data_IF_198489150950
#
_entry.id   IF_198489150950
#
_cell.length_a   1.000
_cell.length_b   1.000
_cell.length_c   1.000
_cell.angle_alpha   90.00
_cell.angle_beta   90.00
_cell.angle_gamma   90.00
#
_symmetry.space_group_name_H-M   'P 1'
#
loop_
_entity.id
_entity.type
_entity.pdbx_description
1 polymer ?
#
# COMPACT_ATOMS: atom_id res chain seq x y z
N UNK A 1 -82.16 28.70 -28.10
CA UNK A 1 -81.77 27.32 -28.60
C UNK A 1 -80.06 27.61 -28.41
N UNK A 2 -79.63 27.06 -27.37
CA UNK A 2 -78.10 27.06 -26.82
C UNK A 2 -77.22 25.92 -26.79
N UNK A 3 -76.58 25.72 -27.27
CA UNK A 3 -75.53 24.57 -27.47
C UNK A 3 -74.64 25.25 -26.50
N UNK A 4 -74.47 24.34 -25.38
CA UNK A 4 -73.13 24.22 -24.35
C UNK A 4 -72.24 23.46 -24.50
N UNK A 5 -70.55 24.02 -25.25
CA UNK A 5 -70.15 22.94 -25.35
C UNK A 5 -69.25 22.77 -23.74
N UNK A 6 -69.19 21.44 -23.61
CA UNK A 6 -68.08 20.91 -22.83
C UNK A 6 -66.66 21.30 -23.22
N UNK A 7 -66.06 21.58 -22.24
CA UNK A 7 -64.39 21.87 -22.47
C UNK A 7 -63.88 20.85 -21.63
N UNK A 8 -63.24 20.12 -21.85
CA UNK A 8 -62.36 18.68 -20.90
C UNK A 8 -61.10 19.11 -20.85
N UNK A 9 -60.37 19.75 -19.82
CA UNK A 9 -59.18 19.61 -19.43
C UNK A 9 -58.32 18.57 -19.45
N UNK A 10 -57.56 18.61 -20.32
CA UNK A 10 -56.36 17.69 -19.92
C UNK A 10 -55.31 18.16 -18.96
N UNK A 11 -55.22 17.25 -17.75
CA UNK A 11 -54.39 18.20 -16.93
C UNK A 11 -52.87 16.84 -16.97
N UNK A 12 -51.57 17.48 -17.97
CA UNK A 12 -50.27 16.91 -18.25
C UNK A 12 -49.83 17.01 -16.79
N UNK A 13 -49.92 15.58 -16.45
CA UNK A 13 -48.92 14.99 -15.51
C UNK A 13 -47.49 15.53 -16.05
N UNK A 14 -46.52 16.46 -15.92
CA UNK A 14 -45.04 16.39 -15.94
C UNK A 14 -44.62 15.62 -14.68
N UNK A 15 -44.36 14.47 -14.62
CA UNK A 15 -43.36 13.49 -14.09
C UNK A 15 -41.44 14.30 -13.75
N UNK A 16 -41.91 15.06 -12.64
CA UNK A 16 -40.42 15.54 -12.42
C UNK A 16 -39.67 14.22 -12.35
N UNK A 17 -38.69 13.92 -13.24
CA UNK A 17 -38.15 12.90 -13.06
C UNK A 17 -36.59 13.45 -12.38
N UNK A 18 -36.64 13.58 -10.81
CA UNK A 18 -35.57 13.60 -10.20
C UNK A 18 -34.44 13.11 -10.85
N UNK A 19 -33.04 13.82 -11.41
CA UNK A 19 -31.96 13.13 -11.92
C UNK A 19 -31.31 11.86 -10.68
N UNK A 20 -31.46 10.50 -10.69
CA UNK A 20 -30.85 9.64 -10.04
C UNK A 20 -29.09 10.30 -10.43
N UNK A 21 -28.76 10.56 -9.10
CA UNK A 21 -27.45 10.95 -8.54
C UNK A 21 -26.50 9.71 -9.15
N UNK A 22 -25.51 9.85 -10.50
CA UNK A 22 -25.50 8.98 -11.24
C UNK A 22 -24.32 8.58 -10.31
N UNK A 23 -24.50 7.17 -9.92
CA UNK A 23 -23.51 6.06 -8.64
C UNK A 23 -22.30 6.19 -9.18
N UNK A 24 -21.71 7.38 -7.93
CA UNK A 24 -20.28 7.23 -8.21
C UNK A 24 -18.71 6.39 -8.68
N UNK A 25 -18.90 5.89 -9.74
CA UNK A 25 -18.54 4.64 -9.99
C UNK A 25 -16.64 4.59 -9.72
N UNK A 26 -16.52 5.76 -9.33
CA UNK A 26 -14.94 6.20 -9.00
C UNK A 26 -14.20 5.64 -7.47
N UNK A 27 -15.82 5.95 -6.85
CA UNK A 27 -15.27 6.01 -5.11
C UNK A 27 -15.43 7.41 -4.67
N UNK A 28 -15.16 7.58 -3.24
CA UNK A 28 -14.99 9.13 -2.66
C UNK A 28 -13.59 8.52 -2.55
N UNK A 29 -13.25 10.18 -2.25
CA UNK A 29 -11.60 10.35 -1.42
C UNK A 29 -12.04 11.37 -0.28
N UNK A 30 -11.73 11.10 1.00
CA UNK A 30 -11.06 11.87 1.89
C UNK A 30 -9.87 11.79 2.31
N UNK A 31 -9.75 13.34 3.08
CA UNK A 31 -8.52 14.16 2.97
C UNK A 31 -8.50 14.14 4.48
N UNK A 32 -7.33 13.46 5.21
CA UNK A 32 -7.24 14.42 6.14
C UNK A 32 -5.75 15.07 6.59
N UNK A 33 -5.69 16.28 6.87
CA UNK A 33 -4.45 17.01 6.90
C UNK A 33 -3.46 16.95 7.82
N UNK A 34 -4.03 16.96 8.78
CA UNK A 34 -3.10 17.24 10.42
C UNK A 34 -3.95 15.80 11.14
N UNK A 35 -2.52 14.53 11.00
CA UNK A 35 -3.21 13.84 11.86
C UNK A 35 -1.68 13.41 13.16
N UNK A 36 -1.67 14.09 13.72
CA UNK A 36 -0.97 13.77 15.55
C UNK A 36 -0.81 12.48 15.14
N UNK A 37 0.73 11.89 15.37
CA UNK A 37 1.27 10.52 15.84
C UNK A 37 2.30 10.63 17.15
N UNK A 38 2.17 10.34 18.13
CA UNK A 38 3.07 10.55 19.23
C UNK A 38 4.46 9.67 18.51
N UNK A 39 5.21 10.49 18.91
CA UNK A 39 6.89 10.67 18.89
C UNK A 39 7.19 10.37 17.03
N UNK A 40 5.88 11.29 16.26
CA UNK A 40 6.66 11.31 14.52
C UNK A 40 6.24 12.58 14.03
N UNK A 41 6.90 12.97 12.96
CA UNK A 41 6.37 14.05 12.52
C UNK A 41 4.47 14.10 12.43
N UNK A 42 4.09 14.82 12.24
CA UNK A 42 2.54 15.49 11.68
C UNK A 42 2.36 14.35 10.58
N UNK A 43 1.09 13.63 10.48
CA UNK A 43 1.03 12.50 9.53
C UNK A 43 -0.17 12.89 8.19
N UNK A 44 -0.21 12.56 7.18
CA UNK A 44 -1.66 13.10 6.64
C UNK A 44 -1.85 11.79 5.97
N UNK A 45 -3.33 11.77 5.64
CA UNK A 45 -3.86 10.55 4.75
C UNK A 45 -4.68 10.98 3.94
N UNK A 46 -4.97 10.40 2.97
CA UNK A 46 -6.01 10.14 2.06
C UNK A 46 -6.59 9.08 1.89
N UNK A 47 -7.96 8.48 2.30
CA UNK A 47 -9.13 7.70 2.23
C UNK A 47 -9.87 7.46 1.19
N UNK A 48 -9.43 6.49 0.38
CA UNK A 48 -10.65 5.98 -0.55
C UNK A 48 -11.33 4.86 -0.25
N UNK A 49 -12.68 5.30 -0.13
CA UNK A 49 -13.87 4.27 -0.10
C UNK A 49 -14.47 4.24 -1.50
N UNK A 50 -14.49 2.20 -1.47
CA UNK A 50 -15.13 2.02 -2.78
C UNK A 50 -16.58 2.53 -3.31
N UNK A 51 -17.04 2.36 -4.66
CA UNK A 51 -17.87 2.50 -5.04
C UNK A 51 -19.52 1.83 -4.14
N UNK A 52 -20.73 2.71 -3.92
CA UNK A 52 -21.67 2.22 -3.12
C UNK A 52 -21.31 1.85 -1.62
N UNK A 53 -20.15 2.82 -1.28
CA UNK A 53 -19.76 2.49 0.69
C UNK A 53 -21.35 3.23 1.13
N UNK A 54 -21.70 3.83 0.58
CA UNK A 54 -22.70 4.74 1.74
C UNK A 54 -23.67 3.92 1.27
N UNK A 55 -24.51 3.32 0.19
CA UNK A 55 -25.48 3.00 -0.38
C UNK A 55 -25.38 1.60 0.18
N UNK A 56 -24.82 0.93 0.62
CA UNK A 56 -24.48 -0.41 1.70
C UNK A 56 -24.03 -0.36 3.12
N UNK A 57 -24.21 -1.77 3.65
CA UNK A 57 -23.99 -2.17 4.75
C UNK A 57 -23.00 -2.94 5.10
N UNK A 58 -22.11 -2.96 3.74
CA UNK A 58 -20.85 -4.21 3.26
C UNK A 58 -19.91 -3.79 4.78
N UNK A 59 -19.35 -4.41 5.11
CA UNK A 59 -17.42 -4.54 5.84
C UNK A 59 -16.71 -4.29 4.56
N UNK A 60 -15.40 -3.83 4.87
CA UNK A 60 -14.36 -3.69 3.56
C UNK A 60 -13.27 -4.43 4.54
N UNK A 61 -12.34 -5.08 3.71
CA UNK A 61 -11.12 -5.00 4.45
C UNK A 61 -10.12 -3.81 3.69
N UNK A 62 -9.21 -3.69 4.28
CA UNK A 62 -8.25 -2.41 4.28
C UNK A 62 -6.36 -2.51 4.03
N UNK A 63 -6.54 -1.52 2.86
CA UNK A 63 -5.27 -1.62 2.41
C UNK A 63 -4.71 -0.54 3.32
N UNK A 64 -3.29 -0.52 3.87
CA UNK A 64 -3.01 1.07 3.89
C UNK A 64 -1.70 0.71 3.08
N UNK A 65 -1.45 1.61 2.43
CA UNK A 65 -0.87 2.12 1.13
C UNK A 65 0.32 3.27 1.71
N UNK A 66 1.83 3.10 1.43
CA UNK A 66 2.76 4.30 2.21
C UNK A 66 2.43 5.24 0.48
N UNK A 67 3.44 6.25 1.02
CA UNK A 67 3.73 7.28 0.21
C UNK A 67 2.56 7.93 -0.81
N UNK A 68 1.05 8.04 0.30
CA UNK A 68 -0.06 8.33 0.00
C UNK A 68 -0.54 9.69 -1.08
N UNK A 69 0.65 10.43 -0.72
CA UNK A 69 0.25 11.54 -2.16
C UNK A 69 0.63 10.85 -3.84
N UNK A 70 1.20 9.84 -3.72
CA UNK A 70 1.38 9.19 -4.59
C UNK A 70 0.04 8.78 -5.62
N UNK A 71 -0.61 8.58 -4.58
CA UNK A 71 -1.47 6.96 -4.68
C UNK A 71 -3.16 7.43 -6.15
N UNK A 72 -3.47 8.93 -6.17
CA UNK A 72 -4.65 8.88 -6.50
C UNK A 72 -4.26 10.33 -7.65
N UNK A 73 -4.30 11.29 -7.25
CA UNK A 73 -3.98 12.88 -7.72
C UNK A 73 -2.69 12.88 -8.43
N UNK A 74 -2.46 13.05 -9.87
CA UNK A 74 -1.35 13.98 -10.22
C UNK A 74 -1.16 15.29 -9.73
N UNK A 75 -1.61 15.81 -9.34
CA UNK A 75 -1.20 17.66 -9.00
C UNK A 75 -1.28 17.18 -7.38
N UNK A 76 -0.91 16.09 -6.80
CA UNK A 76 -0.42 16.19 -5.37
C UNK A 76 0.80 15.02 -5.74
N UNK A 77 0.93 14.58 -6.45
CA UNK A 77 1.95 13.83 -6.56
C UNK A 77 3.48 14.32 -7.05
N UNK A 78 4.27 13.67 -6.04
CA UNK A 78 6.13 13.74 -7.08
C UNK A 78 5.99 13.47 -8.21
N UNK A 79 6.87 14.31 -9.30
CA UNK A 79 7.33 14.12 -10.41
C UNK A 79 5.91 13.86 -11.53
N UNK A 80 4.67 14.43 -11.63
CA UNK A 80 3.69 14.37 -12.20
C UNK A 80 3.07 12.80 -12.41
N UNK A 81 3.28 11.83 -11.69
CA UNK A 81 3.24 10.38 -11.86
C UNK A 81 2.39 9.72 -10.48
N UNK A 82 1.60 8.63 -10.77
CA UNK A 82 0.72 7.98 -9.74
C UNK A 82 0.57 6.71 -10.07
N UNK A 83 0.28 6.14 -8.75
CA UNK A 83 -0.04 4.87 -9.28
C UNK A 83 -1.51 3.97 -9.51
N UNK A 84 -2.66 5.32 -9.41
CA UNK A 84 -3.36 5.16 -9.72
C UNK A 84 -4.73 3.82 -9.00
N UNK A 85 -4.13 3.80 -7.44
CA UNK A 85 -4.43 2.57 -6.51
C UNK A 85 -6.09 2.24 -6.96
N UNK A 86 -6.98 3.28 -6.43
CA UNK A 86 -8.73 2.97 -6.66
C UNK A 86 -9.04 2.87 -8.10
N UNK A 87 -8.40 2.36 -9.22
CA UNK A 87 -8.59 2.42 -10.18
C UNK A 87 -8.13 0.90 -10.87
N UNK A 88 -6.46 0.36 -9.91
CA UNK A 88 -6.29 -0.79 -9.65
C UNK A 88 -7.22 -1.47 -8.83
N UNK A 89 -7.48 -1.17 -8.15
CA UNK A 89 -8.12 -1.70 -6.65
C UNK A 89 -9.72 -2.25 -7.70
N UNK A 90 -10.13 -1.57 -8.47
CA UNK A 90 -11.61 -1.74 -9.57
C UNK A 90 -11.20 -2.60 -10.19
N UNK A 91 -10.27 -2.52 -11.23
CA UNK A 91 -10.08 -3.66 -11.97
C UNK A 91 -9.54 -5.15 -11.50
N UNK A 92 -8.61 -5.25 -10.81
CA UNK A 92 -8.41 -6.29 -9.82
C UNK A 92 -9.56 -7.02 -9.46
N UNK A 93 -10.79 -6.26 -8.52
CA UNK A 93 -11.63 -6.73 -8.04
C UNK A 93 -12.80 -7.77 -9.26
N UNK A 94 -12.94 -6.99 -10.10
CA UNK A 94 -14.00 -7.35 -11.12
C UNK A 94 -13.17 -8.27 -11.78
N UNK A 95 -11.81 -8.35 -11.96
CA UNK A 95 -10.79 -9.69 -12.46
C UNK A 95 -11.17 -10.94 -11.38
N UNK A 96 -11.01 -10.61 -10.62
CA UNK A 96 -11.11 -11.48 -9.56
C UNK A 96 -12.29 -11.82 -8.42
N UNK A 97 -13.49 -10.94 -9.03
CA UNK A 97 -14.86 -11.33 -8.31
C UNK A 97 -14.50 -11.39 -6.91
N UNK A 98 -13.80 -10.36 -6.21
CA UNK A 98 -14.00 -10.13 -4.53
C UNK A 98 -14.65 -8.53 -4.82
N UNK A 99 -15.01 -8.17 -3.39
CA UNK A 99 -15.32 -6.87 -2.73
C UNK A 99 -14.10 -5.71 -2.66
N UNK A 100 -14.22 -4.76 -3.52
CA UNK A 100 -12.90 -4.07 -2.91
C UNK A 100 -11.95 -3.59 -1.48
N UNK A 101 -11.46 -3.07 -1.32
CA UNK A 101 -10.90 -2.69 -0.39
C UNK A 101 -10.62 -1.38 -0.06
N UNK A 102 -11.54 -1.11 1.16
CA UNK A 102 -10.62 0.80 1.52
C UNK A 102 -9.20 0.63 0.94
N UNK A 103 -8.79 1.85 0.59
CA UNK A 103 -7.55 2.36 0.56
C UNK A 103 -7.27 3.25 1.88
N UNK A 104 -6.36 3.17 2.53
CA UNK A 104 -6.08 4.36 3.31
C UNK A 104 -4.02 4.66 3.09
N UNK A 105 -3.90 5.57 2.32
CA UNK A 105 -2.78 6.17 1.94
C UNK A 105 -2.13 6.93 2.60
N UNK A 106 -1.03 6.77 3.52
CA UNK A 106 -0.49 7.54 4.37
C UNK A 106 0.17 8.43 3.52
N UNK A 107 0.37 9.53 3.52
CA UNK A 107 1.40 10.39 3.16
C UNK A 107 3.15 10.56 3.65
N UNK A 108 3.78 10.30 3.02
CA UNK A 108 5.54 10.49 3.20
C UNK A 108 5.78 11.64 4.39
N UNK A 109 6.33 11.80 5.39
CA UNK A 109 6.87 13.32 5.95
C UNK A 109 7.84 14.08 5.61
N UNK A 110 7.71 13.83 4.61
CA UNK A 110 8.44 14.81 3.47
C UNK A 110 10.49 14.49 3.78
N UNK A 111 11.19 14.82 4.19
CA UNK A 111 12.51 14.39 4.85
C UNK A 111 12.57 13.55 5.20
N UNK A 112 11.56 14.02 6.16
CA UNK A 112 11.43 12.38 7.18
C UNK A 112 11.46 10.86 7.08
N UNK A 113 10.78 11.07 5.66
CA UNK A 113 10.57 9.45 4.85
C UNK A 113 11.76 8.56 5.01
N UNK A 114 12.66 8.65 4.62
CA UNK A 114 13.97 7.70 5.35
C UNK A 114 13.78 7.50 6.50
N UNK A 115 14.52 8.04 7.33
CA UNK A 115 14.06 7.42 9.12
C UNK A 115 12.31 7.00 9.38
N UNK A 116 11.80 7.19 8.59
CA UNK A 116 10.36 6.35 9.23
C UNK A 116 10.28 5.09 8.78
N UNK A 117 10.89 5.05 7.34
CA UNK A 117 10.50 3.72 6.84
C UNK A 117 11.68 3.43 6.70
N UNK A 118 12.93 3.27 7.01
CA UNK A 118 14.17 2.40 7.03
C UNK A 118 14.01 1.60 8.52
N UNK A 119 14.16 0.16 8.13
CA UNK A 119 13.55 -0.93 9.76
C UNK A 119 14.29 -0.50 10.51
N UNK A 120 14.10 -0.29 11.71
CA UNK A 120 14.92 -0.10 12.80
C UNK A 120 15.84 -1.91 13.19
N UNK A 121 15.17 -2.66 13.24
CA UNK A 121 16.05 -3.83 13.44
C UNK A 121 17.03 -4.25 12.33
N UNK A 122 17.23 -3.64 10.77
CA UNK A 122 18.11 -3.48 10.07
C UNK A 122 18.75 -2.42 10.39
N UNK A 123 18.27 -1.39 11.02
CA UNK A 123 19.97 -0.15 11.11
C UNK A 123 20.62 -0.90 12.70
N UNK A 124 19.74 -1.49 13.45
CA UNK A 124 20.25 -1.96 14.82
C UNK A 124 21.52 -3.25 14.41
N UNK A 125 21.36 -4.10 13.51
CA UNK A 125 21.96 -5.50 13.15
C UNK A 125 23.14 -4.81 12.28
N UNK A 126 22.54 -3.67 11.62
CA UNK A 126 24.07 -3.04 10.62
C UNK A 126 25.15 -2.95 11.49
N UNK A 127 26.90 -3.26 10.46
CA UNK A 127 28.11 -2.80 10.96
C UNK A 127 28.41 -1.16 11.13
N UNK A 128 29.33 -0.66 11.84
CA UNK A 128 28.91 0.69 11.26
C UNK A 128 29.20 1.07 10.16
N UNK A 129 29.96 0.53 9.48
CA UNK A 129 30.05 1.53 7.78
C UNK A 129 28.69 1.42 6.98
N UNK A 130 27.65 0.47 7.25
CA UNK A 130 26.29 -0.16 6.72
C UNK A 130 25.63 1.20 7.79
N UNK A 131 25.48 1.34 9.09
CA UNK A 131 24.89 2.27 9.58
C UNK A 131 25.16 4.01 8.76
N UNK A 132 26.57 4.26 8.41
CA UNK A 132 27.12 5.50 8.37
C UNK A 132 26.20 5.56 6.96
N UNK A 133 26.58 4.91 6.53
CA UNK A 133 25.65 5.11 5.13
C UNK A 133 24.05 5.29 4.70
N UNK A 134 23.38 4.43 6.27
CA UNK A 134 22.43 4.65 6.78
C UNK A 134 21.51 6.31 6.85
N UNK A 135 22.34 6.77 8.34
CA UNK A 135 22.40 7.90 8.47
C UNK A 135 22.96 9.11 7.76
N UNK A 136 23.50 9.24 7.03
CA UNK A 136 23.54 10.06 6.30
C UNK A 136 22.59 10.66 5.13
N UNK A 137 21.71 9.44 4.96
CA UNK A 137 20.18 9.39 4.35
C UNK A 137 18.93 9.87 4.97
N UNK A 138 19.65 9.06 6.71
CA UNK A 138 17.81 9.34 7.48
C UNK A 138 18.42 11.13 8.06
N UNK A 139 19.16 11.53 7.77
CA UNK A 139 19.14 13.11 8.38
C UNK A 139 18.68 13.04 10.23
N UNK A 140 19.08 12.39 10.71
CA UNK A 140 18.48 12.11 11.86
C UNK A 140 18.05 10.46 12.66
N UNK A 141 17.29 10.30 13.98
CA UNK A 141 17.45 9.35 14.65
C UNK A 141 16.29 8.22 13.62
N UNK A 142 16.57 7.11 13.31
CA UNK A 142 15.36 6.08 12.62
C UNK A 142 14.57 5.81 14.04
N UNK A 143 13.04 6.13 13.22
CA UNK A 143 11.65 6.37 13.95
C UNK A 143 11.16 5.58 13.65
N UNK A 144 10.89 4.46 12.90
CA UNK A 144 10.06 3.31 12.09
C UNK A 144 9.63 2.11 13.04
N UNK A 145 10.42 2.30 14.54
CA UNK A 145 8.84 1.48 15.28
C UNK A 145 8.06 2.13 16.23
N UNK A 146 8.26 3.85 16.60
CA UNK A 146 6.72 4.51 16.76
C UNK A 146 6.37 4.31 15.79
N UNK A 147 6.61 4.52 14.14
CA UNK A 147 5.91 4.61 13.00
C UNK A 147 4.96 3.32 12.97
N UNK A 148 5.68 2.07 13.36
CA UNK A 148 4.81 0.83 13.14
C UNK A 148 4.02 0.70 14.32
N UNK A 149 4.28 1.42 15.25
CA UNK A 149 3.36 1.45 16.88
C UNK A 149 1.88 2.23 16.42
N UNK A 150 2.54 3.17 15.55
CA UNK A 150 1.17 3.69 15.33
C UNK A 150 0.33 3.50 14.40
N UNK A 151 1.00 2.67 13.27
CA UNK A 151 0.06 2.25 11.98
C UNK A 151 -0.62 0.64 12.48
N UNK A 152 0.01 0.23 13.42
CA UNK A 152 -0.54 -1.08 14.20
C UNK A 152 -1.47 -0.88 14.96
N UNK A 153 -1.33 0.37 15.64
CA UNK A 153 -2.31 0.70 16.95
C UNK A 153 -3.50 1.95 16.70
N UNK A 154 -3.18 3.13 17.19
CA UNK A 154 -3.70 4.26 17.25
C UNK A 154 -4.31 4.51 15.52
N UNK A 155 -3.50 4.41 14.51
CA UNK A 155 -4.35 5.04 13.10
C UNK A 155 -5.07 3.52 13.09
N UNK A 156 -5.07 2.34 12.81
CA UNK A 156 -5.65 0.82 12.75
C UNK A 156 -6.56 1.04 13.43
N UNK A 157 -7.15 1.01 14.77
CA UNK A 157 -8.29 1.32 15.69
C UNK A 157 -8.67 2.60 15.22
N UNK A 158 -8.48 3.76 14.83
CA UNK A 158 -9.42 4.68 14.39
C UNK A 158 -9.96 4.32 12.85
N UNK A 159 -9.32 3.73 12.34
CA UNK A 159 -9.49 3.67 10.63
C UNK A 159 -10.84 2.39 10.86
N UNK A 160 -10.70 1.28 11.78
CA UNK A 160 -11.66 0.54 12.14
C UNK A 160 -13.32 0.60 12.70
N UNK A 161 -12.76 1.98 14.04
CA UNK A 161 -13.80 2.80 14.55
C UNK A 161 -14.69 3.81 12.94
N UNK A 162 -13.89 4.00 12.35
CA UNK A 162 -14.48 5.60 11.86
C UNK A 162 -15.48 4.94 10.38
N UNK A 163 -14.86 3.63 10.35
CA UNK A 163 -15.44 3.07 8.82
C UNK A 163 -15.69 1.61 8.97
N UNK A 164 -16.51 1.45 8.06
CA UNK A 164 -16.93 -0.25 8.12
C UNK A 164 -16.07 -1.24 7.83
N UNK A 165 -15.32 -1.46 8.26
CA UNK A 165 -14.13 -2.56 8.36
C UNK A 165 -14.19 -3.92 8.67
N UNK A 166 -13.69 -5.10 8.05
CA UNK A 166 -13.36 -6.18 8.57
C UNK A 166 -11.85 -6.07 9.67
N UNK A 167 -12.03 -6.25 10.47
CA UNK A 167 -10.97 -5.61 11.61
C UNK A 167 -9.51 -6.88 11.58
N UNK A 168 -9.83 -7.95 10.78
CA UNK A 168 -9.16 -9.32 11.34
C UNK A 168 -8.07 -9.45 10.88
N UNK A 169 -7.25 -10.17 10.73
CA UNK A 169 -5.55 -9.80 9.72
C UNK A 169 -5.25 -10.17 8.39
N UNK A 170 -6.41 -10.98 8.00
CA UNK A 170 -6.78 -12.00 6.44
C UNK A 170 -7.31 -10.42 5.84
N UNK A 171 -7.58 -9.77 6.34
CA UNK A 171 -8.40 -8.39 5.88
C UNK A 171 -7.99 -6.84 6.03
N UNK A 172 -6.59 -7.03 6.72
CA UNK A 172 -5.35 -5.91 6.83
C UNK A 172 -4.19 -6.10 6.13
N UNK A 173 -4.16 -5.13 5.32
CA UNK A 173 -3.41 -5.58 4.37
C UNK A 173 -2.21 -3.75 4.35
N UNK A 174 -0.65 -4.25 4.12
CA UNK A 174 0.28 -3.53 3.97
C UNK A 174 1.12 -3.33 2.91
N UNK A 175 1.11 -2.33 1.81
CA UNK A 175 1.45 -2.40 0.96
C UNK A 175 2.67 -0.65 0.52
N UNK A 176 3.44 -0.54 -0.17
CA UNK A 176 4.34 0.47 -0.77
C UNK A 176 5.31 -0.21 -1.42
N UNK A 177 5.91 0.84 -2.15
CA UNK A 177 7.42 0.55 -3.58
C UNK A 177 8.62 1.52 -2.35
N UNK A 178 9.98 0.48 -2.76
CA UNK A 178 10.76 1.37 -2.24
C UNK A 178 11.15 1.41 -0.93
N UNK A 179 11.29 2.43 -0.19
CA UNK A 179 10.99 2.35 1.18
C UNK A 179 10.35 2.27 2.11
N UNK A 180 9.08 2.40 0.62
CA UNK A 180 7.77 2.08 1.47
C UNK A 180 7.56 0.76 1.54
N UNK A 181 8.19 -0.27 0.39
CA UNK A 181 8.24 -1.52 0.53
C UNK A 181 9.20 -1.97 1.58
N UNK A 182 9.94 -1.31 1.76
CA UNK A 182 10.95 -1.96 3.10
C UNK A 182 10.17 -2.06 4.37
N UNK A 183 9.40 -0.77 4.46
CA UNK A 183 8.25 -0.54 5.67
C UNK A 183 7.13 -1.74 5.69
N UNK A 184 6.65 -1.86 4.68
CA UNK A 184 5.68 -2.76 4.54
C UNK A 184 5.88 -3.93 4.78
N UNK A 185 7.01 -4.97 4.23
CA UNK A 185 7.87 -6.00 4.72
C UNK A 185 8.03 -5.60 6.09
N UNK A 186 8.45 -4.85 6.69
CA UNK A 186 8.57 -4.27 8.10
C UNK A 186 7.61 -4.60 9.32
N UNK A 187 6.72 -3.87 8.66
CA UNK A 187 5.48 -4.20 8.99
C UNK A 187 4.50 -5.96 9.24
N UNK A 188 4.52 -6.07 8.10
CA UNK A 188 3.79 -7.60 8.38
C UNK A 188 4.96 -8.91 8.63
N UNK A 189 6.44 -8.52 8.90
CA UNK A 189 6.80 -9.33 9.46
C UNK A 189 6.98 -8.97 11.04
N UNK A 190 6.99 -8.22 11.40
CA UNK A 190 6.91 -7.31 13.05
C UNK A 190 5.38 -7.85 13.97
N UNK A 191 4.61 -7.65 13.01
CA UNK A 191 3.14 -7.37 13.42
C UNK A 191 1.98 -8.17 12.67
N UNK A 192 2.88 -9.82 12.76
CA UNK A 192 1.71 -11.17 11.99
C UNK A 192 0.73 -11.30 12.26
N UNK A 193 0.11 -10.28 13.71
CA UNK A 193 -1.29 -10.29 14.67
C UNK A 193 -2.28 -9.68 13.61
N UNK A 194 -1.49 -8.21 13.29
CA UNK A 194 -2.38 -7.43 12.48
C UNK A 194 -2.42 -7.61 10.51
N UNK A 195 -1.51 -7.49 10.50
CA UNK A 195 -1.22 -7.66 8.88
C UNK A 195 -0.91 -9.02 7.97
N UNK A 196 -2.32 -9.60 7.90
CA UNK A 196 -2.16 -11.11 6.56
C UNK A 196 -1.81 -10.94 5.58
N UNK A 197 -1.50 -9.75 4.91
CA UNK A 197 -1.06 -10.07 3.02
C UNK A 197 -0.30 -8.30 3.24
N UNK A 198 0.87 -8.25 2.84
CA UNK A 198 2.10 -7.38 2.56
C UNK A 198 1.99 -7.42 0.72
N UNK A 199 2.11 -6.14 0.41
CA UNK A 199 2.80 -6.17 -0.76
C UNK A 199 4.21 -5.13 -1.11
N UNK A 200 5.57 -5.60 -1.13
CA UNK A 200 6.67 -4.94 -0.87
C UNK A 200 7.79 -4.54 -2.22
N UNK A 201 6.93 -3.82 -2.91
CA UNK A 201 6.99 -3.46 -4.09
C UNK A 201 8.62 -2.68 -4.45
N UNK A 202 9.07 -3.38 -5.59
CA UNK A 202 10.65 -2.79 -6.02
C UNK A 202 11.33 -2.11 -4.36
N UNK A 203 10.78 -3.11 -3.21
CA UNK A 203 12.02 -2.89 -2.01
C UNK A 203 13.18 -2.17 -2.37
N UNK A 204 13.50 -1.44 -1.44
CA UNK A 204 14.86 -0.61 -1.59
C UNK A 204 15.90 -1.47 -0.88
N UNK A 205 16.13 -2.41 -0.94
CA UNK A 205 16.75 -3.42 -0.17
C UNK A 205 18.61 -2.92 0.33
N UNK A 206 19.19 -2.27 -0.87
CA UNK A 206 20.07 -1.93 -0.60
C UNK A 206 20.76 -0.73 0.68
N UNK A 207 19.13 -0.06 1.30
CA UNK A 207 18.99 1.07 2.35
C UNK A 207 20.63 1.85 2.65
N UNK A 208 20.66 2.55 1.12
CA UNK A 208 22.16 3.10 1.16
C UNK A 208 21.65 3.94 0.03
N UNK A 209 22.66 5.17 -0.28
CA UNK A 209 22.07 5.95 -1.42
C UNK A 209 22.31 5.62 -2.74
N UNK A 210 21.40 6.06 -3.67
CA UNK A 210 20.77 5.27 -4.70
C UNK A 210 22.37 5.39 -5.63
N UNK A 211 22.85 6.68 -5.59
CA UNK A 211 24.02 7.00 -6.06
C UNK A 211 25.28 6.46 -5.91
N UNK A 212 25.46 5.35 -4.65
CA UNK A 212 26.40 4.91 -4.14
C UNK A 212 27.20 3.74 -5.02
N UNK A 213 28.41 3.55 -5.56
CA UNK A 213 28.76 2.54 -6.72
C UNK A 213 28.57 1.27 -5.77
N UNK A 214 28.89 1.36 -4.36
CA UNK A 214 29.16 0.18 -2.98
C UNK A 214 27.89 -0.47 -3.24
N UNK A 215 26.37 0.29 -3.66
CA UNK A 215 25.38 -0.29 -2.92
C UNK A 215 25.01 -2.04 -2.83
N UNK A 216 25.74 -2.28 -4.01
CA UNK A 216 25.90 -3.54 -3.67
C UNK A 216 26.21 -4.23 -2.54
N UNK A 217 26.09 -4.65 -1.40
CA UNK A 217 26.40 -5.10 -0.44
C UNK A 217 26.18 -6.35 0.27
N UNK A 218 26.71 -7.39 -0.13
CA UNK A 218 26.95 -8.60 0.61
C UNK A 218 26.57 -9.22 1.79
N UNK A 219 26.88 -8.25 2.49
CA UNK A 219 26.86 -8.05 3.89
C UNK A 219 25.43 -7.41 4.57
N UNK A 220 25.14 -6.37 3.37
CA UNK A 220 23.56 -6.45 3.81
C UNK A 220 22.52 -7.41 3.44
N UNK A 221 22.85 -7.90 2.42
CA UNK A 221 22.07 -9.25 2.20
C UNK A 221 21.47 -9.94 2.68
N UNK A 222 23.08 -10.10 3.76
CA UNK A 222 22.99 -11.65 4.36
C UNK A 222 22.21 -10.86 5.74
N UNK A 223 22.40 -9.01 6.42
CA UNK A 223 21.42 -8.89 6.96
C UNK A 223 19.94 -9.06 6.87
N UNK A 224 19.32 -8.82 5.45
CA UNK A 224 18.18 -8.96 4.98
C UNK A 224 17.54 -10.63 5.35
N UNK A 225 18.55 -11.70 5.13
CA UNK A 225 18.69 -13.26 5.27
C UNK A 225 18.09 -13.29 6.70
N UNK A 226 19.41 -12.98 7.45
CA UNK A 226 19.39 -12.86 8.85
C UNK A 226 17.72 -12.74 9.57
N UNK A 227 17.34 -11.43 9.19
CA UNK A 227 16.27 -10.95 9.16
C UNK A 227 15.53 -12.06 9.54
N UNK A 228 14.50 -11.60 7.90
CA UNK A 228 13.91 -12.50 7.55
C UNK A 228 13.99 -14.08 8.24
N UNK A 229 15.07 -14.84 8.87
CA UNK A 229 15.33 -15.93 9.19
C UNK A 229 14.43 -15.92 10.38
N UNK A 230 14.45 -14.86 11.36
CA UNK A 230 14.04 -14.69 12.50
C UNK A 230 12.86 -14.10 12.97
N UNK A 231 12.14 -13.79 11.82
CA UNK A 231 11.07 -12.50 12.04
C UNK A 231 9.57 -13.48 11.10
N UNK A 232 9.83 -14.21 9.76
CA UNK A 232 9.61 -15.09 8.93
C UNK A 232 8.02 -15.57 9.65
N UNK A 233 8.19 -16.46 10.38
CA UNK A 233 7.61 -17.57 11.28
C UNK A 233 6.86 -18.03 10.27
N UNK A 234 6.14 -19.51 10.14
CA UNK A 234 5.05 -20.20 9.37
C UNK A 234 3.94 -19.27 8.60
N UNK A 235 3.60 -19.41 7.41
CA UNK A 235 2.78 -18.67 6.51
C UNK A 235 1.42 -18.28 7.37
N UNK A 236 0.95 -19.92 8.03
CA UNK A 236 -0.45 -19.18 8.77
C UNK A 236 -1.51 -18.72 7.77
N UNK A 237 -1.59 -18.92 6.42
CA UNK A 237 -2.04 -18.31 5.26
C UNK A 237 -2.17 -16.84 4.99
N UNK A 238 -1.08 -16.75 5.88
CA UNK A 238 -0.64 -14.84 5.22
C UNK A 238 -0.11 -15.14 3.64
N UNK A 239 -0.38 -13.97 3.23
CA UNK A 239 0.65 -13.72 2.02
C UNK A 239 1.45 -12.41 2.19
N UNK A 240 2.38 -13.03 1.03
CA UNK A 240 3.53 -11.84 0.72
C UNK A 240 4.18 -11.80 -0.48
N UNK A 241 3.75 -10.56 -1.11
CA UNK A 241 4.10 -10.34 -2.34
C UNK A 241 5.47 -9.16 -2.54
N UNK A 242 6.16 -9.99 -3.76
CA UNK A 242 7.52 -9.12 -3.60
C UNK A 242 8.17 -8.98 -5.12
N UNK A 243 8.50 -7.73 -5.82
CA UNK A 243 8.79 -7.65 -7.20
C UNK A 243 9.79 -6.87 -7.04
N UNK A 244 10.36 -6.17 -8.77
CA UNK A 244 11.42 -5.51 -8.72
C UNK A 244 11.16 -5.48 -10.43
N UNK A 245 11.55 -4.50 -11.05
CA UNK A 245 11.57 -4.02 -12.38
C UNK A 245 13.16 -4.41 -12.72
N UNK A 246 13.91 -4.22 -14.20
CA UNK A 246 15.56 -4.07 -14.38
C UNK A 246 16.00 -3.21 -14.92
N UNK A 247 15.49 -1.63 -14.33
CA UNK A 247 15.79 -0.37 -15.29
C UNK A 247 15.89 0.49 -13.93
N UNK A 248 16.54 1.54 -14.47
CA UNK A 248 16.70 2.63 -13.29
C UNK A 248 17.20 2.21 -11.85
N UNK A 249 16.89 2.20 -10.89
CA UNK A 249 17.57 1.56 -9.23
C UNK A 249 16.58 0.16 -9.36
N UNK A 250 15.91 -0.14 -9.99
CA UNK A 250 15.41 -1.34 -9.84
C UNK A 250 16.30 -2.23 -10.73
N UNK A 251 17.39 -2.00 -11.02
CA UNK A 251 18.50 -2.92 -11.87
C UNK A 251 19.34 -3.50 -10.41
N UNK A 252 19.30 -2.71 -9.68
CA UNK A 252 20.17 -3.26 -8.60
C UNK A 252 19.38 -4.01 -7.41
N UNK A 253 18.40 -4.55 -7.56
CA UNK A 253 17.74 -5.05 -6.52
C UNK A 253 17.59 -6.86 -6.50
N UNK A 254 18.10 -7.41 -7.99
CA UNK A 254 17.97 -8.78 -7.91
C UNK A 254 18.77 -9.84 -7.13
N UNK A 255 19.84 -9.16 -6.58
CA UNK A 255 21.24 -10.10 -5.94
C UNK A 255 20.33 -9.99 -4.39
N UNK A 256 19.95 -9.00 -3.95
CA UNK A 256 18.99 -9.17 -3.11
C UNK A 256 17.93 -9.74 -2.81
N UNK A 257 17.14 -9.59 -4.12
CA UNK A 257 16.22 -10.01 -3.97
C UNK A 257 16.02 -11.87 -3.82
N UNK A 258 17.20 -12.47 -4.47
CA UNK A 258 17.22 -13.44 -5.07
C UNK A 258 17.90 -14.54 -3.49
N UNK A 259 18.66 -13.69 -2.61
CA UNK A 259 18.61 -14.25 -1.28
C UNK A 259 17.55 -14.20 -0.55
N UNK A 260 16.17 -13.30 -0.55
CA UNK A 260 15.44 -13.45 0.55
C UNK A 260 14.22 -14.34 -0.04
N UNK A 261 14.47 -14.62 -1.76
CA UNK A 261 13.61 -15.72 -1.89
C UNK A 261 14.02 -16.99 -1.74
N UNK A 262 15.24 -17.07 -1.72
CA UNK A 262 15.75 -18.66 -1.23
C UNK A 262 15.48 -18.88 0.24
N UNK A 263 15.79 -17.75 1.17
CA UNK A 263 15.04 -17.54 2.36
C UNK A 263 13.60 -18.20 2.07
N UNK A 264 12.54 -17.66 2.08
CA UNK A 264 11.19 -17.85 1.70
C UNK A 264 10.65 -19.07 1.61
N UNK A 265 11.98 -19.79 0.36
CA UNK A 265 11.31 -21.46 0.01
C UNK A 265 11.74 -22.04 1.33
N UNK A 266 13.58 -21.63 2.00
CA UNK A 266 14.09 -22.53 3.16
C UNK A 266 13.18 -22.43 4.10
N UNK A 267 12.66 -21.67 4.92
CA UNK A 267 11.32 -21.46 5.59
C UNK A 267 10.39 -22.24 5.49
N UNK A 268 10.00 -22.49 4.50
CA UNK A 268 8.44 -23.53 4.32
C UNK A 268 7.38 -22.90 3.38
N UNK A 269 7.47 -21.96 3.41
CA UNK A 269 6.57 -20.69 2.62
C UNK A 269 6.68 -20.89 0.99
N UNK A 270 5.17 -21.44 0.44
CA UNK A 270 5.30 -22.06 -0.99
C UNK A 270 4.87 -21.08 -2.07
N UNK A 271 5.44 -20.58 -2.69
CA UNK A 271 5.63 -19.58 -3.91
C UNK A 271 4.17 -19.87 -4.64
N UNK A 272 3.92 -18.98 -5.01
CA UNK A 272 2.36 -18.90 -5.47
C UNK A 272 1.30 -19.11 -4.85
N UNK A 273 1.37 -19.66 -3.56
CA UNK A 273 0.56 -19.78 -2.70
C UNK A 273 0.12 -18.96 -1.42
N UNK A 274 1.73 -18.63 -0.94
CA UNK A 274 1.78 -18.30 0.05
C UNK A 274 3.00 -16.85 0.02
N UNK A 275 3.42 -16.88 -0.86
CA UNK A 275 4.07 -15.94 -1.35
C UNK A 275 4.49 -15.82 -2.87
N UNK A 276 5.03 -14.89 -3.42
CA UNK A 276 4.97 -14.42 -4.52
C UNK A 276 6.63 -13.32 -4.96
N UNK A 277 6.86 -13.65 -5.90
CA UNK A 277 8.37 -12.61 -6.31
C UNK A 277 8.82 -12.41 -7.97
N UNK A 278 8.57 -11.26 -8.31
CA UNK A 278 8.26 -11.53 -9.83
C UNK A 278 8.97 -10.20 -9.81
N UNK A 279 9.87 -10.28 -11.19
CA UNK A 279 10.72 -9.30 -12.05
C UNK A 279 9.80 -9.05 -13.18
N UNK A 280 9.77 -8.00 -13.57
CA UNK A 280 8.92 -7.15 -14.47
C UNK A 280 10.35 -6.50 -15.35
N UNK A 281 10.85 -7.14 -16.25
CA UNK A 281 12.05 -6.57 -17.72
C UNK A 281 11.82 -5.49 -18.04
N UNK A 282 12.82 -4.61 -17.92
CA UNK A 282 12.67 -3.07 -18.90
C UNK A 282 11.87 -1.89 -17.88
N UNK A 283 10.96 -2.97 -16.43
CA UNK A 283 10.93 -1.80 -16.13
C UNK A 283 11.29 -1.04 -14.79
N UNK A 284 10.84 0.25 -14.81
CA UNK A 284 11.52 1.68 -13.77
C UNK A 284 11.29 1.57 -12.47
N UNK A 285 12.19 2.05 -11.95
CA UNK A 285 11.57 2.78 -10.19
C UNK A 285 11.04 3.74 -10.64
N UNK A 286 10.02 3.69 -10.47
CA UNK A 286 8.87 4.80 -10.75
C UNK A 286 7.45 4.24 -10.81
N UNK A 287 6.31 5.37 -10.33
CA UNK A 287 4.90 5.46 -10.30
C UNK A 287 4.04 4.60 -10.97
N UNK A 288 4.84 4.99 -12.66
CA UNK A 288 3.52 4.48 -13.55
C UNK A 288 3.77 2.47 -14.25
N UNK A 289 5.47 2.27 -13.82
CA UNK A 289 5.73 1.07 -13.61
C UNK A 289 5.46 0.40 -12.46
N UNK A 290 4.55 0.98 -11.27
CA UNK A 290 3.82 0.39 -10.08
C UNK A 290 2.65 0.20 -10.37
N UNK A 291 1.66 1.77 -11.15
CA UNK A 291 0.43 1.37 -11.39
C UNK A 291 0.56 0.05 -12.68
N UNK A 292 1.11 -0.20 -13.44
CA UNK A 292 1.09 -0.72 -14.53
C UNK A 292 0.91 -2.53 -14.08
N UNK A 293 1.42 -2.67 -12.95
CA UNK A 293 1.30 -4.37 -12.16
C UNK A 293 0.72 -3.94 -10.41
N UNK A 294 -0.03 -2.97 -10.41
CA UNK A 294 -0.83 -2.98 -9.25
C UNK A 294 -2.24 -4.03 -9.72
N UNK A 295 -3.10 -4.07 -10.13
CA UNK A 295 -3.90 -4.95 -10.59
C UNK A 295 -3.64 -6.18 -10.19
N UNK A 296 -2.18 -6.81 -10.74
CA UNK A 296 -2.12 -7.93 -10.43
C UNK A 296 -1.78 -8.42 -9.17
N UNK A 297 -1.20 -7.37 -8.30
CA UNK A 297 -0.43 -7.53 -7.20
C UNK A 297 -2.09 -7.60 -5.99
N UNK A 298 -3.18 -6.71 -6.46
CA UNK A 298 -4.32 -6.83 -5.68
C UNK A 298 -4.57 -8.05 -6.02
N UNK A 299 -5.38 -8.26 -7.25
CA UNK A 299 -5.71 -10.03 -8.08
C UNK A 299 -4.92 -11.29 -7.42
N UNK A 300 -3.63 -11.12 -6.66
CA UNK A 300 -3.13 -12.35 -6.37
C UNK A 300 -3.07 -12.18 -4.61
N UNK A 301 -3.02 -11.34 -4.20
CA UNK A 301 -3.42 -10.35 -2.64
C UNK A 301 -4.43 -10.73 -2.18
N UNK A 302 -5.58 -10.40 -2.78
CA UNK A 302 -6.48 -10.43 -2.07
C UNK A 302 -7.64 -11.15 -2.50
N UNK A 303 -7.54 -12.14 -3.64
CA UNK A 303 -8.42 -13.62 -4.26
C UNK A 303 -8.63 -14.36 -2.75
N UNK A 304 -9.49 -14.76 -2.54
CA UNK A 304 -9.98 -15.48 -1.21
C UNK A 304 -9.56 -17.10 -1.57
#
# INVERSE_FOLDING_TARGET
MSLRGLIAALALWLGLASPALAADDQGQRIEIEHVQAAGLPEQRLTIWLPPGYDSSKRRYGVVYMHDGHNLFDLTKSNFNKIWAADKAMLAASRKGGFEPYIIVGIWAPGTDRYRQYLPKDIYDLAGPDQRARMDKLAGGPVISDAYLAWLSGPLKQWVDKTYRTRPGRMDTVIAGSSMGGLMSCYAFLRRPDIYGRAACVSSHWPAADPGDPGAFNAGMAGLWDDWFKRCLGKPRGRRLWMDHGTATLDAWYAPYQQVIDARMAASGWQRGRDWESKVYPGAEHEENAWAARLPEIFGWLLRR
#
